data_IF_941572433445
#
_entry.id   IF_941572433445
#
_cell.length_a   1.000
_cell.length_b   1.000
_cell.length_c   1.000
_cell.angle_alpha   90.00
_cell.angle_beta   90.00
_cell.angle_gamma   90.00
#
_symmetry.space_group_name_H-M   'P 1'
#
loop_
_entity.id
_entity.type
_entity.pdbx_description
1 polymer ?
#
# COMPACT_ATOMS: atom_id res chain seq x y z
N UNK A 1 -0.99 19.99 -0.26
CA UNK A 1 -1.94 19.77 0.71
C UNK A 1 -3.02 20.95 0.84
N UNK A 2 -1.70 21.96 1.64
CA UNK A 2 -2.41 23.18 2.64
C UNK A 2 -3.59 23.82 1.72
N UNK A 3 -3.50 24.03 0.26
CA UNK A 3 -4.45 24.73 -0.61
C UNK A 3 -5.54 24.35 -1.51
N UNK A 4 -5.45 22.80 -0.82
CA UNK A 4 -6.72 21.73 -1.74
C UNK A 4 -7.58 21.51 -0.71
N UNK A 5 -8.93 22.27 -1.33
CA UNK A 5 -10.12 21.88 -0.98
C UNK A 5 -10.48 20.77 -0.57
N UNK A 6 -11.05 20.30 0.72
CA UNK A 6 -11.47 19.36 1.17
C UNK A 6 -12.77 18.80 0.91
N UNK A 7 -13.44 18.46 -0.05
CA UNK A 7 -14.62 18.03 -0.86
C UNK A 7 -14.71 17.13 -2.14
N UNK A 8 -15.42 16.82 -2.46
CA UNK A 8 -15.40 15.37 -3.39
C UNK A 8 -14.91 15.12 -4.81
N UNK A 9 -15.08 16.88 -5.01
CA UNK A 9 -14.60 17.25 -6.47
C UNK A 9 -13.03 17.11 -6.72
N UNK A 10 -12.28 18.31 -5.69
CA UNK A 10 -10.82 18.71 -5.58
C UNK A 10 -10.48 17.31 -5.12
N UNK A 11 -10.67 16.58 -4.74
CA UNK A 11 -9.83 15.32 -4.13
C UNK A 11 -9.72 14.54 -5.32
N UNK A 12 -10.86 13.92 -6.10
CA UNK A 12 -11.31 13.41 -7.19
C UNK A 12 -9.56 13.94 -8.10
N UNK A 13 -10.00 15.45 -8.68
CA UNK A 13 -9.29 15.78 -9.64
C UNK A 13 -7.22 15.64 -9.53
N UNK A 14 -7.19 15.50 -8.06
CA UNK A 14 -5.86 15.15 -7.64
C UNK A 14 -6.06 13.47 -7.63
N UNK A 15 -6.48 12.68 -7.81
CA UNK A 15 -6.37 11.66 -8.02
C UNK A 15 -6.19 10.50 -6.34
N UNK A 16 -7.20 11.19 -5.54
CA UNK A 16 -7.85 10.80 -4.35
C UNK A 16 -9.44 10.35 -4.33
N UNK A 17 -9.94 10.73 -3.04
CA UNK A 17 -11.04 10.67 -2.66
C UNK A 17 -11.02 11.33 -1.07
N UNK A 18 -12.44 11.76 -1.20
CA UNK A 18 -12.96 12.08 0.33
C UNK A 18 -12.99 11.49 1.09
N UNK A 19 -13.65 10.26 1.01
CA UNK A 19 -14.09 8.93 1.60
C UNK A 19 -14.83 9.70 2.73
N UNK A 20 -14.38 8.92 4.27
CA UNK A 20 -14.90 9.26 5.49
C UNK A 20 -14.88 10.98 6.35
N UNK A 21 -13.79 11.53 5.23
CA UNK A 21 -12.91 12.19 5.67
C UNK A 21 -12.09 12.73 6.96
N UNK A 22 -11.58 11.07 7.07
CA UNK A 22 -10.36 10.59 7.94
C UNK A 22 -9.21 11.39 7.61
N UNK A 23 -8.10 11.98 7.56
CA UNK A 23 -7.23 12.71 7.05
C UNK A 23 -6.27 11.89 8.40
N UNK A 24 -5.11 11.55 7.89
CA UNK A 24 -4.13 10.75 8.25
C UNK A 24 -2.55 11.49 7.76
N UNK A 25 -1.76 11.93 8.81
CA UNK A 25 -0.51 12.76 8.52
C UNK A 25 0.32 11.52 8.61
N UNK A 26 1.02 11.92 8.14
CA UNK A 26 2.53 10.62 7.82
C UNK A 26 3.94 12.00 7.48
N UNK A 27 4.46 12.36 8.88
CA UNK A 27 6.03 12.98 8.71
C UNK A 27 6.72 12.52 7.95
N UNK A 28 8.13 12.99 7.50
CA UNK A 28 9.51 12.24 6.84
C UNK A 28 9.74 11.13 7.91
N UNK A 29 9.88 10.86 8.84
CA UNK A 29 10.26 9.88 10.00
C UNK A 29 9.37 8.51 9.35
N UNK A 30 8.38 8.92 8.95
CA UNK A 30 7.77 7.56 8.39
C UNK A 30 8.31 6.25 7.34
N UNK A 31 8.44 5.59 7.44
CA UNK A 31 8.80 5.29 6.11
C UNK A 31 7.52 4.28 5.55
N UNK A 32 7.39 4.37 3.73
CA UNK A 32 6.44 4.70 3.26
C UNK A 32 6.18 3.05 2.73
N UNK A 33 6.85 2.26 2.97
CA UNK A 33 7.34 0.57 2.40
C UNK A 33 6.68 0.41 3.61
N UNK A 34 6.71 0.84 4.91
CA UNK A 34 6.56 0.19 6.15
C UNK A 34 4.89 0.52 6.70
N UNK A 35 4.43 1.47 6.19
CA UNK A 35 3.08 2.07 6.21
C UNK A 35 2.41 0.96 5.37
N UNK A 36 3.15 0.59 3.92
CA UNK A 36 1.93 0.57 3.28
C UNK A 36 1.97 -1.07 3.72
N UNK A 37 2.71 -2.09 4.34
CA UNK A 37 2.84 -3.21 4.78
C UNK A 37 2.15 -3.27 5.62
N UNK A 38 1.47 -2.45 6.59
CA UNK A 38 0.70 -1.94 7.76
C UNK A 38 -0.96 -2.62 7.31
N UNK A 39 -1.28 -1.22 6.63
CA UNK A 39 -2.16 -1.10 4.85
C UNK A 39 -2.93 -2.85 4.96
N UNK A 40 -2.04 -3.04 3.40
CA UNK A 40 -1.99 -4.18 3.35
C UNK A 40 -1.98 -5.10 4.32
N UNK A 41 -1.43 -5.67 5.68
CA UNK A 41 -2.17 -6.28 6.52
C UNK A 41 -3.86 -6.26 7.01
N UNK A 42 -3.62 -5.16 7.27
CA UNK A 42 -5.42 -4.82 7.60
C UNK A 42 -6.14 -5.11 6.50
N UNK A 43 -5.74 -4.90 5.28
CA UNK A 43 -6.94 -5.43 4.56
C UNK A 43 -6.56 -7.21 4.07
N UNK A 44 -5.86 -7.19 3.59
CA UNK A 44 -5.68 -8.94 4.06
C UNK A 44 -6.60 -9.70 5.31
N UNK A 45 -6.34 -9.33 6.55
CA UNK A 45 -6.79 -9.49 7.43
C UNK A 45 -8.69 -9.82 7.37
N UNK A 46 -9.10 -8.27 6.96
CA UNK A 46 -10.50 -7.49 7.47
C UNK A 46 -11.45 -8.24 5.62
N UNK A 47 -10.63 -9.03 4.73
CA UNK A 47 -11.17 -9.30 3.85
C UNK A 47 -11.94 -10.62 4.20
N UNK A 48 -13.52 -10.33 3.55
CA UNK A 48 -14.48 -11.56 4.20
C UNK A 48 -13.91 -12.77 2.80
N UNK A 49 -13.06 -12.93 2.22
CA UNK A 49 -13.40 -14.08 1.13
C UNK A 49 -13.81 -14.56 0.04
N UNK A 50 -14.98 -13.47 -0.69
CA UNK A 50 -16.10 -14.31 -1.34
C UNK A 50 -14.81 -14.13 -2.30
N UNK A 51 -14.89 -12.61 -2.85
CA UNK A 51 -14.37 -12.34 -4.53
C UNK A 51 -12.64 -13.23 -4.25
N UNK A 52 -12.50 -14.34 -5.29
CA UNK A 52 -10.91 -14.22 -5.71
C UNK A 52 -9.90 -13.11 -5.84
N UNK A 53 -10.37 -12.05 -6.61
CA UNK A 53 -9.17 -10.95 -7.09
C UNK A 53 -8.87 -10.52 -5.68
N UNK A 54 -9.66 -10.24 -4.79
CA UNK A 54 -10.20 -9.51 -3.49
C UNK A 54 -9.30 -10.65 -2.71
N UNK A 55 -9.57 -11.82 -2.28
CA UNK A 55 -9.10 -13.29 -1.15
C UNK A 55 -7.79 -13.31 -1.34
N UNK A 56 -7.35 -13.42 -3.08
CA UNK A 56 -6.00 -13.92 -3.03
C UNK A 56 -5.16 -12.27 -3.12
N UNK A 57 -5.67 -11.62 -4.11
CA UNK A 57 -5.02 -10.60 -4.23
C UNK A 57 -4.29 -9.53 -3.00
N UNK A 58 -5.26 -9.21 -2.15
CA UNK A 58 -4.92 -8.76 -0.75
C UNK A 58 -3.96 -9.76 0.39
N UNK A 59 -3.80 -10.72 0.02
CA UNK A 59 -2.74 -11.89 0.77
C UNK A 59 -2.00 -11.83 0.16
N UNK A 60 -1.61 -11.74 -1.28
CA UNK A 60 -0.65 -11.48 -2.24
C UNK A 60 -0.14 -10.15 -2.28
N UNK A 61 -0.38 -9.38 -1.85
CA UNK A 61 -0.11 -8.16 -1.44
C UNK A 61 0.86 -8.24 -0.21
N UNK A 62 -0.19 -8.58 0.94
CA UNK A 62 0.11 -8.57 2.45
C UNK A 62 1.66 -9.69 2.40
N UNK A 63 1.58 -10.63 1.50
CA UNK A 63 3.34 -11.26 1.34
C UNK A 63 4.45 -10.78 0.94
N UNK A 64 3.74 -10.01 0.19
CA UNK A 64 4.77 -9.71 -0.35
C UNK A 64 5.43 -8.44 0.65
N UNK A 65 4.58 -7.31 0.90
CA UNK A 65 5.03 -6.08 1.32
C UNK A 65 5.63 -6.86 2.84
N UNK A 66 5.24 -8.00 3.42
CA UNK A 66 5.55 -8.45 4.70
C UNK A 66 6.73 -8.95 4.64
N UNK A 67 7.27 -9.70 3.40
CA UNK A 67 8.54 -10.05 3.15
C UNK A 67 9.54 -8.88 2.63
N UNK A 68 9.52 -7.82 2.30
CA UNK A 68 10.01 -6.67 2.00
C UNK A 68 10.56 -6.24 3.33
N UNK A 69 9.73 -5.62 4.32
CA UNK A 69 9.71 -4.87 5.45
C UNK A 69 10.71 -6.22 6.56
N UNK A 70 10.86 -7.23 6.45
CA UNK A 70 11.44 -8.64 7.21
C UNK A 70 12.85 -8.59 6.60
N UNK A 71 13.55 -7.95 5.94
CA UNK A 71 14.87 -7.63 5.67
C UNK A 71 14.68 -9.01 3.82
N UNK A 72 14.19 -9.25 3.62
CA UNK A 72 13.71 -9.84 2.03
C UNK A 72 13.49 -9.41 0.72
N UNK A 73 13.58 -8.20 1.12
CA UNK A 73 13.22 -7.22 -0.36
C UNK A 73 13.91 -7.62 -1.56
N UNK A 74 13.14 -7.58 -2.50
CA UNK A 74 14.07 -7.95 -4.07
C UNK A 74 13.27 -6.64 -4.70
N UNK A 75 14.77 -6.16 -5.51
CA UNK A 75 13.99 -5.25 -7.05
C UNK A 75 13.08 -5.17 -7.36
N UNK A 76 12.42 -6.26 -7.41
CA UNK A 76 11.48 -6.43 -8.73
C UNK A 76 9.87 -5.86 -7.89
N UNK A 77 9.85 -6.19 -6.21
CA UNK A 77 8.85 -6.30 -5.39
C UNK A 77 8.10 -5.57 -5.77
N UNK A 78 8.32 -3.58 -5.76
CA UNK A 78 7.36 -2.05 -6.21
C UNK A 78 6.58 -2.86 -7.41
N UNK A 79 7.51 -3.03 -8.36
CA UNK A 79 6.38 -3.47 -9.67
C UNK A 79 5.38 -4.96 -9.45
N UNK A 80 5.84 -5.98 -8.82
CA UNK A 80 4.92 -7.49 -8.10
C UNK A 80 4.06 -6.68 -7.57
N UNK A 81 3.95 -5.64 -6.57
CA UNK A 81 2.65 -5.36 -5.88
C UNK A 81 1.99 -4.56 -6.41
N UNK A 82 2.58 -3.65 -7.42
CA UNK A 82 1.54 -3.02 -8.40
C UNK A 82 1.12 -3.76 -9.48
N UNK A 83 1.38 -4.73 -9.96
CA UNK A 83 0.87 -5.56 -11.02
C UNK A 83 -0.15 -6.55 -10.45
N UNK A 84 0.21 -6.72 -8.82
CA UNK A 84 -1.11 -7.24 -8.50
C UNK A 84 -2.47 -6.77 -7.90
N UNK A 85 -2.28 -5.30 -7.55
CA UNK A 85 -3.36 -4.45 -7.20
C UNK A 85 -3.46 -4.11 -8.15
N UNK A 86 -3.21 -3.86 -9.40
CA UNK A 86 -3.99 -3.40 -10.84
C UNK A 86 -5.14 -4.59 -10.99
N UNK A 87 -4.84 -5.98 -10.73
CA UNK A 87 -5.53 -7.08 -11.40
C UNK A 87 -6.84 -7.02 -10.68
N UNK A 88 -7.04 -6.21 -9.29
CA UNK A 88 -8.24 -5.98 -7.98
C UNK A 88 -9.27 -4.97 -8.75
N UNK A 89 -9.32 -3.87 -8.82
CA UNK A 89 -10.24 -3.36 -9.29
C UNK A 89 -11.45 -3.83 -10.34
N UNK A 90 -12.59 -3.06 -9.84
CA UNK A 90 -13.35 -3.36 -10.82
C UNK A 90 -13.81 -5.43 -11.43
N UNK A 91 -13.09 -6.19 -10.25
CA UNK A 91 -13.42 -7.55 -10.70
C UNK A 91 -13.67 -8.28 -9.32
N UNK A 92 -14.50 -7.19 -8.51
CA UNK A 92 -14.82 -7.85 -6.92
C UNK A 92 -15.90 -7.36 -7.18
N UNK A 93 -16.60 -8.01 -5.56
CA UNK A 93 -18.25 -7.94 -6.10
C UNK A 93 -18.55 -6.60 -5.05
N UNK A 94 -17.44 -6.19 -4.20
CA UNK A 94 -18.21 -5.03 -3.34
C UNK A 94 -17.00 -3.68 -3.59
N UNK A 95 -17.14 -2.81 -2.75
CA UNK A 95 -15.83 -1.34 -3.20
C UNK A 95 -14.21 -1.60 -2.00
N UNK A 96 -14.32 -2.95 -1.54
CA UNK A 96 -13.52 -3.63 -0.65
C UNK A 96 -11.99 -3.47 -1.67
N UNK A 97 -12.91 -4.47 -2.71
CA UNK A 97 -11.56 -4.50 -3.85
C UNK A 97 -10.92 -3.25 -4.18
N UNK A 98 -11.41 -2.28 -4.22
CA UNK A 98 -10.81 -0.81 -4.55
C UNK A 98 -10.57 -0.34 -3.54
N UNK A 99 -10.60 -0.49 -1.90
CA UNK A 99 -10.16 0.15 -0.89
C UNK A 99 -9.02 -0.95 -0.65
N UNK A 100 -8.92 -2.01 -0.72
CA UNK A 100 -7.54 -2.73 -0.83
C UNK A 100 -6.41 -2.25 -1.81
N UNK A 101 -6.51 -2.09 -2.96
CA UNK A 101 -5.77 -2.03 -4.06
C UNK A 101 -5.58 -0.44 -4.38
N UNK A 102 -6.18 0.35 -3.71
CA UNK A 102 -5.80 1.66 -5.12
C UNK A 102 -4.22 2.85 -3.81
N UNK A 103 -4.12 1.77 -2.58
CA UNK A 103 -3.66 2.77 -1.67
C UNK A 103 -2.47 2.03 -1.77
N UNK A 104 -2.21 0.62 -2.53
CA UNK A 104 -0.82 0.13 -2.95
C UNK A 104 -0.29 0.60 -4.46
N UNK A 105 -1.32 0.55 -4.86
CA UNK A 105 -0.77 1.55 -6.51
C UNK A 105 -0.28 2.94 -6.34
N UNK A 106 -1.21 4.00 -5.15
CA UNK A 106 -0.99 5.44 -4.89
C UNK A 106 1.01 5.20 -4.57
N UNK A 107 0.97 4.24 -3.11
CA UNK A 107 2.13 4.54 -2.84
C UNK A 107 3.41 4.18 -4.11
N UNK A 108 3.18 3.51 -4.76
CA UNK A 108 4.18 2.68 -5.59
C UNK A 108 4.18 3.87 -6.50
N UNK A 109 3.49 4.58 -6.75
CA UNK A 109 3.37 5.35 -8.11
C UNK A 109 4.19 7.36 -7.41
N UNK A 110 3.65 7.47 -5.86
CA UNK A 110 4.18 8.43 -5.52
C UNK A 110 5.74 8.25 -4.85
N UNK A 111 5.58 7.24 -4.02
CA UNK A 111 7.21 6.91 -4.11
C UNK A 111 8.29 5.35 -4.60
N UNK A 112 7.73 5.67 -5.62
CA UNK A 112 8.78 4.81 -6.64
C UNK A 112 10.12 4.14 -6.34
N UNK A 113 10.98 5.62 -5.73
CA UNK A 113 12.15 5.52 -4.99
C UNK A 113 12.41 4.68 -3.67
N UNK A 114 11.61 5.20 -3.14
CA UNK A 114 11.63 4.46 -2.09
C UNK A 114 11.42 2.90 -2.00
N UNK A 115 10.61 2.44 -2.67
CA UNK A 115 10.45 1.16 -3.47
C UNK A 115 11.66 0.68 -3.82
N UNK A 116 12.09 1.32 -5.02
CA UNK A 116 13.14 0.41 -5.80
C UNK A 116 14.56 0.72 -4.87
N UNK A 117 14.92 1.49 -3.91
CA UNK A 117 15.84 1.32 -2.98
C UNK A 117 15.67 0.58 -2.03
N UNK A 118 14.43 0.20 -1.61
CA UNK A 118 14.13 -0.31 0.22
C UNK A 118 15.37 -1.82 0.20
N UNK A 119 15.41 -2.54 -1.16
CA UNK A 119 16.38 -3.60 -0.56
C UNK A 119 17.71 -3.36 0.09
N UNK A 120 18.30 -2.45 -0.40
CA UNK A 120 19.65 -2.30 -0.19
C UNK A 120 19.43 -1.25 1.27
N UNK A 121 18.31 -0.46 1.61
CA UNK A 121 18.06 1.09 2.42
C UNK A 121 18.15 -0.19 4.18
N UNK A 122 17.02 -1.47 3.80
CA UNK A 122 16.77 -2.46 5.05
C UNK A 122 17.92 -3.33 5.47
N UNK A 123 19.07 -3.40 4.73
CA UNK A 123 20.61 -4.20 4.89
C UNK A 123 21.20 -3.40 5.91
N UNK A 124 20.86 -2.13 5.72
CA UNK A 124 21.88 -0.92 5.78
C UNK A 124 21.23 -0.47 7.54
N UNK A 125 20.03 -0.82 7.60
CA UNK A 125 19.37 -0.74 8.95
C UNK A 125 20.01 -1.43 10.44
N UNK A 126 19.71 -0.76 11.37
CA UNK A 126 20.44 -1.45 12.85
C UNK A 126 19.57 -2.38 12.55
N UNK A 127 20.08 -3.32 13.61
CA UNK A 127 19.04 -4.99 13.75
C UNK A 127 18.08 -5.16 14.35
N UNK A 128 18.03 -4.34 15.43
CA UNK A 128 16.38 -3.77 15.85
C UNK A 128 15.96 -3.33 15.54
N UNK A 129 16.37 -2.82 14.25
CA UNK A 129 15.06 -1.58 13.61
C UNK A 129 14.69 -2.83 12.09
N UNK A 130 14.76 -3.74 11.75
CA UNK A 130 14.81 -4.40 11.06
C UNK A 130 13.33 -5.48 10.75
N UNK A 131 12.73 -5.44 12.14
CA UNK A 131 11.32 -6.47 12.22
C UNK A 131 10.81 -5.55 12.42
N UNK A 132 9.23 -5.33 11.85
CA UNK A 132 8.25 -4.96 12.10
C UNK A 132 8.07 -6.25 12.47
N UNK A 133 6.65 -6.00 14.20
CA UNK A 133 5.84 -7.29 14.29
C UNK A 133 4.89 -7.42 13.75
#
# INVERSE_FOLDING_TARGET
>A
VEDVPMDFDSLAMIGSMGGSGGVIVMDDTVNMVEALANINAFYSHESCGQCTPCREGSLWMKKISSRMVNGDARPQDGALLKSVADQIPGRTICAFGEACSWPTQSFIIKFKDEFDAYSEVKKTLPADRRVLV
#
